data_IF_737418164724
#
_entry.id   IF_737418164724
#
_cell.length_a   1.000
_cell.length_b   1.000
_cell.length_c   1.000
_cell.angle_alpha   90.00
_cell.angle_beta   90.00
_cell.angle_gamma   90.00
#
_symmetry.space_group_name_H-M   'P 1'
#
loop_
_entity.id
_entity.type
_entity.pdbx_description
1 polymer ?
#
# COMPACT_ATOMS: atom_id res chain seq x y z
N UNK A 1 24.62 2.29 8.50
CA UNK A 1 23.75 1.78 8.11
C UNK A 1 23.55 0.58 6.81
N UNK A 2 21.90 0.01 6.71
CA UNK A 2 22.02 -1.35 6.59
C UNK A 2 21.94 -0.55 4.43
N UNK A 3 22.80 -1.43 3.77
CA UNK A 3 22.94 -1.01 2.42
C UNK A 3 21.63 -2.01 1.74
N UNK A 4 20.47 -1.62 1.71
CA UNK A 4 19.23 -2.05 1.25
C UNK A 4 19.69 -2.72 -0.19
N UNK A 5 20.71 -1.68 -0.88
CA UNK A 5 20.72 -1.84 -2.51
C UNK A 5 21.12 -3.53 -2.56
N UNK A 6 21.24 -4.23 -1.70
CA UNK A 6 21.62 -5.77 -2.03
C UNK A 6 20.63 -6.80 -1.99
N UNK A 7 19.56 -6.05 -1.96
CA UNK A 7 18.06 -6.91 -1.79
C UNK A 7 17.33 -6.47 -3.38
N UNK A 8 16.61 -6.84 -3.86
CA UNK A 8 15.65 -6.56 -4.72
C UNK A 8 14.32 -6.27 -4.10
N UNK A 9 13.75 -5.52 -4.60
CA UNK A 9 12.16 -5.02 -4.59
C UNK A 9 11.19 -6.81 -4.39
N UNK A 10 11.93 -7.66 -4.74
CA UNK A 10 11.13 -9.18 -4.47
C UNK A 10 11.16 -9.58 -3.24
N UNK A 11 12.74 -9.19 -2.95
CA UNK A 11 12.92 -9.82 -1.68
C UNK A 11 12.67 -9.17 -0.18
N UNK A 12 12.64 -7.53 -0.44
CA UNK A 12 11.78 -6.51 0.37
C UNK A 12 10.74 -6.93 0.46
N UNK A 13 9.90 -6.97 -0.62
CA UNK A 13 8.82 -7.57 -0.06
C UNK A 13 8.41 -8.70 0.60
N UNK A 14 8.98 -9.83 -0.16
CA UNK A 14 8.80 -11.08 0.86
C UNK A 14 8.85 -11.16 2.69
N UNK A 15 10.53 -10.03 2.67
CA UNK A 15 10.51 -10.21 4.14
C UNK A 15 9.29 -9.20 4.96
N UNK A 16 8.83 -8.03 4.42
CA UNK A 16 7.14 -7.33 4.91
C UNK A 16 6.60 -8.83 4.87
N UNK A 17 6.11 -9.34 3.89
CA UNK A 17 4.79 -10.16 3.93
C UNK A 17 5.04 -11.34 5.32
N UNK A 18 6.35 -12.01 5.90
CA UNK A 18 6.92 -12.77 6.51
C UNK A 18 6.56 -11.94 8.15
N UNK A 19 6.70 -11.18 7.88
CA UNK A 19 6.35 -9.81 9.13
C UNK A 19 4.56 -9.15 9.16
N UNK A 20 3.85 -9.94 8.42
CA UNK A 20 2.68 -10.14 8.54
C UNK A 20 1.80 -8.63 7.58
N UNK A 21 2.58 -8.08 6.94
CA UNK A 21 2.39 -7.46 5.70
C UNK A 21 1.64 -7.43 4.79
N UNK A 22 0.52 -6.96 4.08
CA UNK A 22 0.28 -7.41 2.71
C UNK A 22 0.84 -6.53 1.64
N UNK A 23 1.26 -7.41 0.88
CA UNK A 23 2.79 -6.88 0.08
C UNK A 23 2.06 -7.31 -1.61
N UNK A 24 1.30 -7.74 -1.45
CA UNK A 24 -0.02 -7.63 -3.22
C UNK A 24 0.19 -6.70 -3.98
N UNK A 25 -0.20 -5.89 -3.35
CA UNK A 25 -1.08 -4.28 -3.82
C UNK A 25 0.08 -3.34 -3.08
N UNK A 26 1.36 -2.55 -3.45
CA UNK A 26 2.28 -2.10 -3.18
C UNK A 26 1.74 -0.67 -4.35
N UNK A 27 1.71 0.17 -3.86
CA UNK A 27 2.02 1.12 -4.82
C UNK A 27 3.20 1.60 -5.07
N UNK A 28 3.39 2.30 -6.24
CA UNK A 28 4.71 2.56 -7.16
C UNK A 28 4.34 4.25 -7.66
N UNK A 29 5.31 4.66 -7.58
CA UNK A 29 5.10 6.45 -8.39
C UNK A 29 4.82 5.93 -10.12
N UNK A 30 5.14 4.76 -10.51
CA UNK A 30 4.81 4.59 -11.83
C UNK A 30 3.25 4.10 -11.87
N UNK A 31 2.91 4.00 -11.24
CA UNK A 31 1.13 3.84 -11.00
C UNK A 31 0.70 5.37 -11.50
N UNK A 32 1.01 6.44 -10.76
CA UNK A 32 0.31 7.26 -11.47
C UNK A 32 1.13 7.95 -12.19
N UNK A 33 2.77 7.45 -13.22
CA UNK A 33 3.31 8.59 -14.14
C UNK A 33 3.19 7.73 -15.61
N UNK A 34 2.23 6.50 -15.09
CA UNK A 34 1.79 5.97 -16.30
C UNK A 34 0.62 6.17 -16.63
N UNK A 35 0.07 7.11 -16.20
CA UNK A 35 -1.42 7.78 -16.15
C UNK A 35 -1.71 9.03 -16.50
N UNK A 36 -0.61 9.86 -15.96
CA UNK A 36 -0.88 11.04 -16.16
C UNK A 36 0.72 11.47 -16.31
N UNK A 37 1.36 13.02 -16.94
CA UNK A 37 2.46 13.35 -17.21
C UNK A 37 2.28 14.26 -16.20
N UNK A 38 3.40 13.57 -15.75
CA UNK A 38 3.78 14.31 -14.30
C UNK A 38 5.35 13.48 -13.92
N UNK A 39 6.41 14.55 -13.27
CA UNK A 39 7.47 13.30 -13.04
C UNK A 39 7.42 13.39 -11.40
N UNK A 40 8.93 12.39 -10.95
CA UNK A 40 8.53 11.53 -9.78
C UNK A 40 7.91 12.13 -8.62
N UNK A 41 8.43 13.13 -8.85
CA UNK A 41 8.38 14.04 -7.48
C UNK A 41 6.97 14.03 -6.94
N UNK A 42 6.23 15.22 -8.08
CA UNK A 42 4.41 14.53 -8.51
C UNK A 42 3.65 13.98 -8.52
N UNK A 43 5.00 12.76 -8.92
CA UNK A 43 3.56 11.36 -8.68
C UNK A 43 3.83 10.79 -7.12
N UNK A 44 5.22 11.17 -6.64
CA UNK A 44 5.28 10.59 -5.21
C UNK A 44 4.02 11.40 -4.05
N UNK A 45 3.71 12.81 -4.16
CA UNK A 45 2.64 13.61 -3.66
C UNK A 45 1.24 13.12 -4.23
N UNK A 46 0.97 12.98 -4.96
CA UNK A 46 -0.54 12.55 -5.83
C UNK A 46 -0.68 11.29 -4.41
N UNK A 47 0.36 10.33 -4.86
CA UNK A 47 -0.04 8.80 -4.13
C UNK A 47 -0.04 9.43 -2.49
N UNK A 48 0.77 10.32 -2.19
CA UNK A 48 0.31 10.52 -0.45
C UNK A 48 -0.60 11.21 -0.23
N UNK A 49 -1.22 11.90 -0.93
CA UNK A 49 -2.29 12.81 -0.75
C UNK A 49 -3.69 11.63 -0.87
N UNK A 50 -3.32 10.81 -1.83
CA UNK A 50 -4.68 9.93 -1.62
C UNK A 50 -4.65 8.68 -1.72
N UNK A 51 -3.50 8.05 -0.70
CA UNK A 51 -4.10 7.20 0.09
C UNK A 51 -3.26 7.52 1.55
N UNK A 52 -3.13 8.63 1.73
CA UNK A 52 -3.05 9.34 3.04
C UNK A 52 -4.58 10.04 3.61
N UNK A 53 -5.17 9.74 2.46
CA UNK A 53 -6.82 10.80 2.99
C UNK A 53 -7.75 9.64 3.62
N UNK A 54 -8.02 10.71 4.67
CA UNK A 54 -8.91 10.16 5.82
C UNK A 54 -10.22 9.45 5.22
N UNK A 55 -10.86 9.74 3.89
CA UNK A 55 -11.62 9.35 3.31
C UNK A 55 -11.08 7.65 2.75
N UNK A 56 -10.03 7.81 2.21
CA UNK A 56 -9.06 6.46 1.77
C UNK A 56 -9.22 5.71 2.92
N UNK A 57 -8.81 5.68 3.97
CA UNK A 57 -8.38 5.11 5.17
C UNK A 57 -9.83 4.28 5.98
N UNK A 58 -10.68 5.05 6.04
CA UNK A 58 -12.20 4.59 6.40
C UNK A 58 -12.58 3.80 5.38
N UNK A 59 -12.61 4.06 4.18
CA UNK A 59 -12.84 3.26 3.15
C UNK A 59 -12.40 1.92 3.33
N UNK A 60 -10.98 1.59 3.77
CA UNK A 60 -10.81 0.42 3.42
C UNK A 60 -11.04 -0.44 4.94
N UNK A 61 -11.19 0.40 6.17
CA UNK A 61 -11.67 -0.20 7.43
C UNK A 61 -12.88 -0.71 7.13
N UNK A 62 -13.62 -0.02 6.44
CA UNK A 62 -15.32 -0.63 6.42
C UNK A 62 -15.52 -2.15 5.33
N UNK A 63 -14.55 -1.96 4.42
CA UNK A 63 -14.10 -2.97 3.52
C UNK A 63 -13.95 -4.20 4.39
N UNK A 64 -12.84 -3.87 5.11
CA UNK A 64 -12.50 -5.10 5.93
C UNK A 64 -14.06 -5.47 6.95
N UNK A 65 -14.25 -4.76 7.86
CA UNK A 65 -15.37 -5.60 7.95
C UNK A 65 -16.61 -5.84 7.72
N UNK A 66 -16.79 -5.24 6.61
CA UNK A 66 -17.53 -5.83 5.69
C UNK A 66 -16.83 -7.45 5.47
N UNK A 67 -15.95 -8.25 5.37
CA UNK A 67 -15.35 -9.01 5.06
C UNK A 67 -15.11 -10.08 6.40
N UNK A 68 -14.46 -9.52 7.09
CA UNK A 68 -14.94 -9.83 8.23
C UNK A 68 -16.18 -10.58 8.91
N UNK A 69 -17.20 -9.51 8.65
CA UNK A 69 -18.39 -10.20 8.94
C UNK A 69 -19.06 -11.14 8.22
N UNK A 70 -18.45 -11.14 6.76
CA UNK A 70 -19.11 -12.31 5.97
C UNK A 70 -18.39 -13.93 6.44
N UNK A 71 -17.12 -13.41 7.01
CA UNK A 71 -16.83 -14.89 7.92
C UNK A 71 -16.81 -14.92 9.19
N UNK A 72 -17.87 -14.00 9.31
CA UNK A 72 -17.91 -14.36 10.82
C UNK A 72 -17.10 -14.30 12.23
N UNK A 73 -16.28 -13.31 11.89
CA UNK A 73 -15.36 -12.83 12.62
C UNK A 73 -16.03 -12.19 13.81
N UNK A 74 -15.58 -11.84 15.29
CA UNK A 74 -15.82 -11.04 15.99
C UNK A 74 -15.31 -9.64 15.82
N UNK A 75 -16.10 -8.48 16.34
CA UNK A 75 -14.90 -7.39 16.25
C UNK A 75 -14.30 -7.03 18.05
N UNK A 76 -13.42 -7.05 18.06
CA UNK A 76 -12.66 -6.82 19.15
C UNK A 76 -13.41 -5.58 20.23
#
# INVERSE_FOLDING_TARGET
MKNLNKYSSQDLRSELQTRGFFTKNLWHVNDVMDRFDCDEEKALEILCSALENQFTIESIFEIINQYAEGLKENKL
#
